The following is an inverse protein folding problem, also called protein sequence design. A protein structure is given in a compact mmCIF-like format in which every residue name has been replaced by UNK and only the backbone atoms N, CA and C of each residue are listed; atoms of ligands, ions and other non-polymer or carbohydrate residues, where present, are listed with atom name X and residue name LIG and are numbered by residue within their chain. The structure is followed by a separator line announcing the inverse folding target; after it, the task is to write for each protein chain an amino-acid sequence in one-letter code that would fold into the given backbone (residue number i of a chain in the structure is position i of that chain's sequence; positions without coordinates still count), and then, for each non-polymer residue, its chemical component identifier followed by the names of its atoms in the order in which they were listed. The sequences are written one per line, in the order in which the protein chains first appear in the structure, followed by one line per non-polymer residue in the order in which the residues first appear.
data_IF_911942039051
#
_entry.id   IF_911942039051
#
_cell.length_a   1.000
_cell.length_b   1.000
_cell.length_c   1.000
_cell.angle_alpha   90.00
_cell.angle_beta   90.00
_cell.angle_gamma   90.00
#
_symmetry.space_group_name_H-M   'P 1'
#
loop_
_entity.id
_entity.type
_entity.pdbx_description
1 polymer ?
#
# COMPACT_ATOMS: atom_id res chain seq x y z
N UNK A 1 22.66 -27.48 -31.40
CA UNK A 1 22.40 -27.85 -30.17
C UNK A 1 22.52 -26.07 -29.56
N UNK A 2 21.87 -26.50 -28.75
CA UNK A 2 21.27 -25.64 -26.72
C UNK A 2 22.57 -24.38 -26.42
N UNK A 3 21.36 -23.46 -26.33
CA UNK A 3 21.70 -22.93 -24.79
C UNK A 3 20.33 -22.56 -24.70
N UNK A 4 19.21 -22.82 -24.00
CA UNK A 4 17.81 -22.83 -23.08
C UNK A 4 18.70 -21.17 -22.37
N UNK A 5 18.30 -19.66 -22.58
CA UNK A 5 18.37 -18.93 -22.23
C UNK A 5 17.61 -18.93 -20.60
N UNK A 6 17.99 -19.74 -19.26
CA UNK A 6 17.45 -19.78 -18.12
C UNK A 6 17.19 -18.49 -17.52
N UNK A 7 16.04 -17.83 -17.98
CA UNK A 7 15.62 -16.98 -17.10
C UNK A 7 15.33 -16.63 -15.61
N UNK A 8 16.25 -16.44 -14.83
CA UNK A 8 16.29 -16.84 -13.62
C UNK A 8 15.45 -16.29 -12.99
N UNK A 9 14.61 -17.04 -12.08
CA UNK A 9 13.48 -16.73 -11.17
C UNK A 9 13.88 -15.07 -10.96
N UNK A 10 12.93 -13.97 -10.50
CA UNK A 10 13.32 -13.02 -10.24
C UNK A 10 12.91 -13.10 -8.39
N UNK A 11 14.30 -12.89 -7.83
CA UNK A 11 14.41 -13.03 -6.27
C UNK A 11 13.27 -12.26 -5.39
N UNK A 12 12.36 -12.97 -5.11
CA UNK A 12 11.09 -12.27 -4.36
C UNK A 12 11.22 -11.35 -3.45
N UNK A 13 10.53 -10.31 -4.08
CA UNK A 13 11.19 -8.93 -2.76
C UNK A 13 10.65 -8.96 -1.77
N UNK A 14 11.01 -7.94 -0.68
CA UNK A 14 10.76 -8.45 0.65
C UNK A 14 10.42 -8.73 0.97
N UNK A 15 10.24 -9.80 2.36
CA UNK A 15 8.73 -10.57 3.19
C UNK A 15 8.11 -9.57 3.85
N UNK A 16 6.86 -9.52 3.70
CA UNK A 16 6.15 -7.91 4.31
C UNK A 16 6.39 -8.59 5.91
N UNK A 17 6.87 -7.70 6.86
CA UNK A 17 6.89 -7.87 8.12
C UNK A 17 5.31 -8.66 9.00
N UNK A 18 6.07 -9.29 9.80
CA UNK A 18 4.93 -10.17 10.51
C UNK A 18 3.78 -10.04 10.93
N UNK A 19 2.52 -10.46 10.41
CA UNK A 19 0.54 -9.98 10.63
C UNK A 19 1.01 -8.63 9.20
N UNK A 20 1.78 -8.40 8.24
CA UNK A 20 1.43 -8.02 7.59
C UNK A 20 1.15 -8.42 6.03
N UNK A 21 0.24 -7.90 4.57
CA UNK A 21 0.59 -9.02 3.89
C UNK A 21 0.59 -7.46 2.66
N UNK A 22 0.89 -8.25 1.39
CA UNK A 22 1.09 -6.87 0.50
C UNK A 22 -0.36 -6.64 0.01
N UNK A 23 -0.71 -5.44 -0.37
CA UNK A 23 -1.71 -5.42 -1.55
C UNK A 23 -0.97 -5.00 -2.37
N UNK A 24 -1.96 -5.32 -3.56
CA UNK A 24 -1.27 -4.51 -4.75
C UNK A 24 -2.87 -3.47 -4.94
N UNK A 25 -2.83 -2.27 -5.78
CA UNK A 25 -3.21 -1.15 -5.53
C UNK A 25 -3.28 -0.35 -6.94
N UNK A 26 -4.03 0.15 -7.69
CA UNK A 26 -4.28 1.06 -8.98
C UNK A 26 -4.33 2.46 -8.09
N UNK A 27 -3.10 3.05 -8.97
CA UNK A 27 -3.52 4.88 -8.09
C UNK A 27 -3.24 5.59 -9.59
N UNK A 28 -3.13 7.12 -9.53
CA UNK A 28 -2.52 7.55 -10.59
C UNK A 28 -0.96 7.82 -10.33
N UNK A 29 -0.50 7.82 -11.40
CA UNK A 29 1.10 7.78 -11.12
C UNK A 29 1.80 8.89 -10.49
N UNK A 30 0.76 10.15 -10.59
CA UNK A 30 1.23 11.79 -9.57
C UNK A 30 1.11 11.35 -8.50
N UNK A 31 0.00 10.75 -7.75
CA UNK A 31 -0.16 10.44 -6.73
C UNK A 31 0.50 9.32 -5.76
N UNK A 32 1.17 8.50 -6.74
CA UNK A 32 2.19 7.32 -6.61
C UNK A 32 3.83 8.58 -6.10
N UNK A 33 4.08 8.90 -6.66
CA UNK A 33 5.25 9.63 -6.98
C UNK A 33 5.22 10.54 -5.49
N UNK A 34 4.23 11.72 -5.20
CA UNK A 34 3.46 12.33 -3.85
C UNK A 34 3.67 11.37 -2.48
N UNK A 35 3.05 10.31 -2.70
CA UNK A 35 3.31 9.60 -1.59
C UNK A 35 4.96 9.00 -1.45
N UNK A 36 5.66 8.54 -2.36
CA UNK A 36 6.88 8.04 -2.45
C UNK A 36 7.93 9.12 -2.16
N UNK A 37 7.63 10.29 -1.96
CA UNK A 37 8.60 11.67 -1.59
C UNK A 37 8.04 12.02 -0.44
N UNK A 38 6.78 12.39 0.11
CA UNK A 38 6.25 12.24 1.67
C UNK A 38 7.09 11.44 2.06
N UNK A 39 6.87 10.09 1.81
CA UNK A 39 7.67 9.13 2.74
C UNK A 39 9.23 8.89 3.18
N UNK A 40 9.84 9.64 2.12
CA UNK A 40 11.40 9.75 2.13
C UNK A 40 11.57 11.02 2.93
N UNK A 41 10.71 12.23 2.87
CA UNK A 41 10.94 13.23 3.67
C UNK A 41 10.49 13.09 5.30
N UNK A 42 9.76 12.46 5.79
CA UNK A 42 9.09 11.75 6.65
C UNK A 42 10.00 10.67 7.49
N UNK A 43 11.05 9.55 6.80
CA UNK A 43 11.94 8.92 7.24
C UNK A 43 11.43 7.70 7.20
N UNK A 44 10.03 7.70 6.58
CA UNK A 44 8.84 6.48 6.70
C UNK A 44 8.98 5.31 5.87
N UNK A 45 8.61 4.21 6.02
CA UNK A 45 8.27 3.51 4.86
C UNK A 45 7.22 4.28 4.13
N UNK A 46 7.10 3.84 2.88
CA UNK A 46 5.61 4.01 1.97
C UNK A 46 4.45 3.25 2.42
N UNK A 47 4.67 2.31 2.89
CA UNK A 47 3.52 1.47 3.44
C UNK A 47 2.86 1.84 5.00
N UNK A 48 4.01 2.48 5.57
CA UNK A 48 3.46 2.97 6.71
C UNK A 48 2.38 4.19 6.18
N UNK A 49 2.79 5.16 5.52
CA UNK A 49 2.26 6.34 5.27
C UNK A 49 0.55 5.54 4.69
N UNK A 50 0.86 5.18 3.88
CA UNK A 50 -0.64 4.31 2.96
C UNK A 50 -1.19 3.53 3.95
N UNK A 51 -0.63 3.06 5.01
CA UNK A 51 -1.70 2.28 6.41
C UNK A 51 -2.31 2.99 6.63
N UNK A 52 -1.49 3.91 7.48
CA UNK A 52 -2.18 5.53 8.08
C UNK A 52 -3.36 6.35 7.67
N UNK A 53 -3.50 6.53 6.28
CA UNK A 53 -4.36 7.33 5.16
C UNK A 53 -5.66 6.33 4.82
N UNK A 54 -5.46 5.08 4.88
CA UNK A 54 -6.33 3.98 4.93
C UNK A 54 -7.12 3.63 6.14
N UNK A 55 -6.13 4.09 7.52
CA UNK A 55 -7.06 3.81 8.91
C UNK A 55 -7.63 4.52 8.84
N UNK A 56 -7.30 6.27 8.67
CA UNK A 56 -8.04 7.22 8.68
C UNK A 56 -9.58 7.64 7.67
N UNK A 57 -9.30 6.92 6.70
CA UNK A 57 -10.25 6.99 5.99
C UNK A 57 -11.12 6.31 6.29
N UNK A 58 -10.95 4.67 6.62
CA UNK A 58 -11.65 4.41 7.21
C UNK A 58 -12.74 4.07 8.68
N UNK A 59 -12.01 4.75 9.43
CA UNK A 59 -12.33 5.80 10.39
C UNK A 59 -13.48 6.62 9.97
N UNK A 60 -13.21 7.79 9.50
CA UNK A 60 -14.09 8.62 8.99
C UNK A 60 -15.34 7.74 8.20
N UNK A 61 -15.29 6.65 7.52
CA UNK A 61 -16.98 5.61 6.94
C UNK A 61 -17.04 4.99 8.18
N UNK A 62 -16.88 4.49 9.35
CA UNK A 62 -17.13 4.44 10.10
C UNK A 62 -18.17 5.27 10.80
N UNK A 63 -17.90 6.71 10.89
CA UNK A 63 -18.61 7.93 11.59
C UNK A 63 -20.17 8.25 10.00
N UNK A 64 -19.52 7.73 9.13
CA UNK A 64 -20.76 7.95 8.61
C UNK A 64 -22.11 7.12 8.32
N UNK A 65 -21.68 6.10 8.94
CA UNK A 65 -22.58 4.72 8.67
C UNK A 65 -23.63 4.99 9.81
N UNK A 66 -23.76 5.76 10.61
CA UNK A 66 -25.00 6.34 11.49
C UNK A 66 -25.71 7.37 11.13
N UNK A 67 -26.45 7.08 10.16
CA UNK A 67 -27.65 8.03 10.30
C UNK A 67 -28.33 6.56 11.57
N UNK A 68 -28.40 7.13 12.57
CA UNK A 68 -29.42 6.33 13.35
C UNK A 68 -31.03 6.85 12.62
N UNK A 69 -31.71 6.20 11.59
CA UNK A 69 -32.66 6.51 11.31
C UNK A 69 -33.83 6.47 12.57
N UNK A 70 -33.75 7.44 13.72
CA UNK A 70 -34.87 7.16 14.81
C UNK A 70 -35.64 8.17 14.43
N UNK A 71 -36.69 7.93 13.98
CA UNK A 71 -37.87 8.90 13.60
C UNK A 71 -38.48 7.61 13.12
#
# INVERSE_FOLDING_TARGET
MSADEKKQPAKGGPRAAKGKKQMLVILDQDVIKAVKMAALEDEVPMSHAVEEAVREWLGKRKGRKAPKTSV
#
